data_IF_020427013070
#
_entry.id   IF_020427013070
#
_cell.length_a   1.000
_cell.length_b   1.000
_cell.length_c   1.000
_cell.angle_alpha   90.00
_cell.angle_beta   90.00
_cell.angle_gamma   90.00
#
_symmetry.space_group_name_H-M   'P 1'
#
loop_
_entity.id
_entity.type
_entity.pdbx_description
1 polymer ?
#
# COMPACT_ATOMS: atom_id res chain seq x y z
N UNK A 1 -30.15 -39.42 38.94
CA UNK A 1 -29.68 -39.93 37.68
C UNK A 1 -30.30 -38.72 36.66
N UNK A 2 -31.56 -38.46 36.31
CA UNK A 2 -31.92 -37.72 35.38
C UNK A 2 -31.76 -36.20 35.73
N UNK A 3 -31.25 -35.62 36.98
CA UNK A 3 -31.11 -33.79 37.05
C UNK A 3 -29.46 -34.05 36.57
N UNK A 4 -28.55 -35.05 37.21
CA UNK A 4 -27.26 -34.76 36.88
C UNK A 4 -26.90 -35.02 35.20
N UNK A 5 -28.08 -35.97 34.74
CA UNK A 5 -27.32 -35.98 33.20
C UNK A 5 -28.25 -34.93 32.46
N UNK A 6 -29.20 -33.96 32.86
CA UNK A 6 -28.94 -32.75 32.51
C UNK A 6 -28.12 -31.77 32.60
N UNK A 7 -27.49 -32.05 33.72
CA UNK A 7 -26.89 -31.00 33.91
C UNK A 7 -25.17 -31.34 32.91
N UNK A 8 -24.99 -32.62 32.97
CA UNK A 8 -24.14 -32.88 31.93
C UNK A 8 -24.25 -32.25 30.62
N UNK A 9 -25.12 -32.21 30.08
CA UNK A 9 -25.90 -32.18 28.66
C UNK A 9 -25.46 -30.45 28.67
N UNK A 10 -25.95 -29.41 29.83
CA UNK A 10 -25.52 -28.50 29.39
C UNK A 10 -24.73 -28.01 30.17
N UNK A 11 -23.37 -28.62 30.68
CA UNK A 11 -22.06 -28.20 30.54
C UNK A 11 -21.42 -28.75 28.99
N UNK A 12 -21.67 -29.83 28.55
CA UNK A 12 -21.60 -29.93 27.17
C UNK A 12 -21.81 -29.02 26.02
N UNK A 13 -23.14 -28.75 26.23
CA UNK A 13 -23.54 -27.57 25.40
C UNK A 13 -22.76 -26.28 25.08
N UNK A 14 -22.80 -26.10 27.22
CA UNK A 14 -21.96 -24.88 27.60
C UNK A 14 -20.50 -24.73 26.45
N UNK A 15 -19.47 -25.61 26.99
CA UNK A 15 -18.35 -26.04 26.16
C UNK A 15 -18.45 -25.87 24.95
N UNK A 16 -19.12 -26.37 24.34
CA UNK A 16 -19.53 -26.33 22.65
C UNK A 16 -19.88 -25.07 22.39
N UNK A 17 -20.86 -24.02 23.26
CA UNK A 17 -20.57 -22.61 22.88
C UNK A 17 -19.62 -22.02 22.80
N UNK A 18 -18.86 -22.16 23.74
CA UNK A 18 -17.43 -21.43 24.18
C UNK A 18 -16.31 -21.87 23.14
N UNK A 19 -16.33 -23.13 22.66
CA UNK A 19 -15.57 -23.17 21.48
C UNK A 19 -15.90 -22.47 20.26
N UNK A 20 -17.23 -22.49 19.54
CA UNK A 20 -18.15 -21.77 18.83
C UNK A 20 -17.97 -20.36 19.06
N UNK A 21 -17.64 -19.80 20.25
CA UNK A 21 -17.04 -18.71 20.19
C UNK A 21 -15.62 -18.42 20.09
N UNK A 22 -15.08 -18.50 20.11
CA UNK A 22 -13.80 -18.71 20.20
C UNK A 22 -12.70 -18.94 18.81
N UNK A 23 -13.70 -20.15 17.99
CA UNK A 23 -13.67 -19.94 16.71
C UNK A 23 -14.19 -19.01 15.48
N UNK A 24 -15.24 -18.22 16.40
CA UNK A 24 -15.67 -17.00 15.56
C UNK A 24 -14.54 -15.51 15.65
N UNK A 25 -13.82 -15.69 16.64
CA UNK A 25 -12.84 -15.09 17.17
C UNK A 25 -11.81 -15.05 16.38
N UNK A 26 -11.59 -16.08 16.55
CA UNK A 26 -10.29 -16.54 15.17
C UNK A 26 -10.62 -16.29 13.89
N UNK A 27 -11.91 -16.30 13.43
CA UNK A 27 -12.05 -16.08 12.47
C UNK A 27 -12.34 -14.67 11.56
N UNK A 28 -13.05 -13.97 12.67
CA UNK A 28 -12.85 -12.45 12.44
C UNK A 28 -11.03 -12.26 12.53
N UNK A 29 -10.62 -12.37 13.21
CA UNK A 29 -9.19 -11.95 13.66
C UNK A 29 -8.00 -12.32 12.21
N UNK A 30 -8.34 -13.29 11.67
CA UNK A 30 -8.40 -13.61 10.07
C UNK A 30 -8.74 -13.04 8.80
N UNK A 31 -10.41 -12.62 9.45
CA UNK A 31 -10.80 -11.98 8.50
C UNK A 31 -9.81 -10.52 7.90
N UNK A 32 -9.96 -9.68 9.64
CA UNK A 32 -9.23 -8.58 9.51
C UNK A 32 -7.79 -8.57 9.24
N UNK A 33 -7.27 -9.59 9.48
CA UNK A 33 -5.79 -10.07 9.02
C UNK A 33 -5.52 -9.78 7.61
N UNK A 34 -6.50 -10.62 6.62
CA UNK A 34 -6.41 -10.55 5.34
C UNK A 34 -7.48 -9.42 5.05
N UNK A 35 -8.10 -8.47 5.32
CA UNK A 35 -8.15 -7.47 5.13
C UNK A 35 -6.95 -6.16 5.36
N UNK A 36 -6.52 -6.14 6.33
CA UNK A 36 -5.00 -5.06 6.65
C UNK A 36 -4.48 -5.36 5.65
N UNK A 37 -3.74 -7.23 4.79
CA UNK A 37 -2.96 -7.09 4.12
C UNK A 37 -3.51 -6.85 2.91
N UNK A 38 -4.50 -6.69 2.40
CA UNK A 38 -5.24 -5.87 0.81
C UNK A 38 -4.91 -4.46 1.39
N UNK A 39 -5.05 -3.59 2.31
CA UNK A 39 -4.77 -2.21 2.45
C UNK A 39 -3.69 -1.96 2.20
N UNK A 40 -2.59 -2.93 3.07
CA UNK A 40 -1.25 -2.61 2.56
C UNK A 40 -1.00 -2.55 1.28
N UNK A 41 -1.08 -4.09 0.47
CA UNK A 41 -0.76 -3.96 -1.03
C UNK A 41 -1.53 -2.57 -1.44
N UNK A 42 -2.65 -2.08 -1.40
CA UNK A 42 -3.34 -0.77 -1.89
C UNK A 42 -2.23 0.32 -1.95
N UNK A 43 -2.29 0.37 -0.16
CA UNK A 43 -1.18 1.56 0.00
C UNK A 43 -0.12 1.77 -0.84
N UNK A 44 0.49 0.21 -0.84
CA UNK A 44 1.86 0.04 -1.35
C UNK A 44 2.15 0.86 -2.91
N UNK A 45 0.79 0.37 -3.53
CA UNK A 45 0.91 0.57 -5.15
C UNK A 45 0.67 2.35 -4.95
N UNK A 46 -0.35 2.56 -4.29
CA UNK A 46 -0.67 4.36 -4.08
C UNK A 46 0.88 5.06 -3.99
N UNK A 47 1.78 4.66 -2.67
CA UNK A 47 2.53 5.16 -2.87
C UNK A 47 3.80 5.37 -3.46
N UNK A 48 3.91 3.96 -4.86
CA UNK A 48 4.67 3.86 -5.49
C UNK A 48 4.28 4.87 -6.73
N UNK A 49 2.83 4.77 -7.34
CA UNK A 49 2.57 5.94 -8.23
C UNK A 49 2.96 7.36 -7.65
N UNK A 50 2.44 7.62 -6.84
CA UNK A 50 2.91 8.82 -5.50
C UNK A 50 4.21 9.44 -5.89
N UNK A 51 4.94 8.07 -5.50
CA UNK A 51 6.20 8.56 -5.22
C UNK A 51 6.97 8.84 -6.57
N UNK A 52 6.43 8.48 -7.86
CA UNK A 52 6.99 8.92 -9.22
C UNK A 52 6.21 10.08 -9.89
N UNK A 53 5.01 10.17 -9.61
CA UNK A 53 4.34 11.40 -9.53
C UNK A 53 4.96 13.06 -9.24
N UNK A 54 5.18 12.72 -7.76
CA UNK A 54 5.37 13.92 -7.02
C UNK A 54 6.77 14.68 -7.82
N UNK A 55 7.90 14.31 -8.35
CA UNK A 55 9.23 14.78 -8.65
C UNK A 55 8.93 14.95 -10.00
N UNK A 56 7.85 14.33 -10.91
CA UNK A 56 7.75 14.22 -12.13
C UNK A 56 6.92 15.89 -12.39
N UNK A 57 5.63 15.69 -11.49
CA UNK A 57 4.65 17.21 -11.34
C UNK A 57 6.09 18.72 -10.85
N UNK A 58 6.52 18.08 -9.63
CA UNK A 58 7.43 19.17 -9.66
C UNK A 58 8.06 20.31 -10.37
N UNK A 59 8.71 19.07 -10.92
CA UNK A 59 9.68 19.47 -12.73
C UNK A 59 8.93 20.53 -13.62
N UNK A 60 7.64 19.56 -13.97
CA UNK A 60 6.71 20.32 -14.39
C UNK A 60 6.32 21.00 -14.49
N UNK A 61 5.58 21.55 -12.84
CA UNK A 61 5.35 22.88 -11.82
C UNK A 61 6.49 23.87 -12.36
N UNK A 62 7.68 23.60 -12.03
CA UNK A 62 8.93 24.69 -12.61
C UNK A 62 8.90 25.00 -13.73
N UNK A 63 8.98 23.93 -14.59
CA UNK A 63 8.86 24.69 -15.85
C UNK A 63 7.88 25.14 -16.83
N UNK A 64 6.76 24.41 -15.79
CA UNK A 64 5.77 25.30 -16.48
C UNK A 64 5.33 26.84 -15.97
N UNK A 65 5.83 27.36 -15.03
CA UNK A 65 6.23 28.53 -14.43
C UNK A 65 7.16 29.80 -15.02
N UNK A 66 8.29 29.02 -15.31
CA UNK A 66 9.15 30.38 -16.06
C UNK A 66 10.02 29.66 -17.07
N UNK A 67 9.70 29.03 -17.68
CA UNK A 67 10.33 28.79 -19.38
C UNK A 67 10.73 30.04 -20.22
N UNK A 68 9.78 31.52 -19.39
CA UNK A 68 10.50 32.74 -20.25
C UNK A 68 11.60 33.17 -19.78
N UNK A 69 12.28 32.52 -18.59
CA UNK A 69 13.42 33.75 -17.91
C UNK A 69 14.74 32.11 -17.26
N UNK A 70 14.98 31.54 -18.21
CA UNK A 70 15.61 30.62 -18.04
C UNK A 70 16.61 30.57 -19.58
N UNK A 71 18.18 31.62 -19.18
CA UNK A 71 19.07 31.48 -20.11
C UNK A 71 19.97 30.14 -20.59
N UNK A 72 19.58 29.32 -19.65
CA UNK A 72 19.97 27.87 -19.93
C UNK A 72 19.16 27.16 -21.11
N UNK A 73 17.74 27.50 -20.80
CA UNK A 73 16.76 27.22 -21.74
C UNK A 73 16.92 27.38 -23.01
N UNK A 74 17.62 28.37 -23.87
CA UNK A 74 17.64 29.06 -24.97
C UNK A 74 18.50 28.20 -25.84
N UNK A 75 19.32 27.09 -25.76
CA UNK A 75 19.59 26.10 -26.14
C UNK A 75 18.68 25.31 -26.52
N UNK A 76 18.74 24.94 -27.66
CA UNK A 76 18.03 23.51 -28.30
C UNK A 76 18.09 22.20 -27.18
N UNK A 77 19.02 21.85 -26.77
CA UNK A 77 19.28 20.71 -25.50
C UNK A 77 18.75 20.87 -24.34
N UNK A 78 18.71 22.62 -23.49
CA UNK A 78 17.84 22.64 -22.38
C UNK A 78 16.74 21.56 -21.87
N UNK A 79 15.69 21.63 -23.26
CA UNK A 79 14.62 20.50 -23.21
C UNK A 79 14.79 19.06 -23.19
N UNK A 80 15.51 18.46 -23.37
CA UNK A 80 16.61 17.04 -24.06
C UNK A 80 17.36 17.05 -22.35
N UNK A 81 17.88 17.64 -22.04
CA UNK A 81 18.81 17.43 -20.41
C UNK A 81 17.21 17.63 -19.34
N UNK A 82 16.31 18.02 -19.35
CA UNK A 82 15.57 18.76 -18.61
C UNK A 82 14.45 16.84 -18.43
N UNK A 83 14.16 16.45 -20.08
CA UNK A 83 13.47 15.17 -20.04
C UNK A 83 14.47 14.15 -19.78
N UNK A 84 15.30 14.14 -19.74
CA UNK A 84 16.61 13.08 -19.75
C UNK A 84 16.99 12.92 -17.64
N UNK A 85 16.53 14.04 -17.13
CA UNK A 85 16.81 14.33 -16.11
C UNK A 85 15.34 13.51 -15.45
N UNK A 86 14.08 13.65 -15.73
CA UNK A 86 12.97 13.58 -15.69
C UNK A 86 13.10 11.70 -15.47
N UNK A 87 13.55 11.52 -16.66
CA UNK A 87 13.57 9.89 -17.32
C UNK A 87 14.35 9.11 -16.19
N UNK A 88 15.68 9.40 -15.88
CA UNK A 88 16.46 8.98 -14.57
C UNK A 88 16.04 8.67 -13.74
N UNK A 89 15.25 10.07 -12.98
CA UNK A 89 14.82 10.19 -11.67
C UNK A 89 13.37 8.95 -11.56
N UNK A 90 12.74 8.98 -12.59
CA UNK A 90 11.36 7.64 -12.96
C UNK A 90 12.15 6.24 -12.86
N UNK A 91 13.56 5.95 -13.71
CA UNK A 91 13.92 5.13 -13.92
C UNK A 91 14.76 4.35 -12.49
N UNK A 92 15.43 5.58 -11.52
CA UNK A 92 15.69 5.35 -10.24
C UNK A 92 15.28 4.87 -9.43
N UNK A 93 14.01 5.20 -9.13
CA UNK A 93 12.63 5.43 -8.32
C UNK A 93 12.48 3.85 -8.62
N UNK A 94 12.07 3.66 -9.85
CA UNK A 94 11.11 2.34 -10.21
C UNK A 94 12.60 1.21 -9.91
N UNK A 95 13.94 0.96 -10.36
CA UNK A 95 15.08 0.64 -10.25
C UNK A 95 14.87 -0.13 -8.24
N UNK A 96 14.87 1.44 -7.66
CA UNK A 96 14.72 0.89 -6.12
C UNK A 96 13.43 0.64 -5.53
N UNK A 97 12.15 0.36 -6.26
CA UNK A 97 10.93 -0.50 -5.75
C UNK A 97 11.39 -1.61 -6.00
N UNK A 98 11.52 -1.54 -7.33
CA UNK A 98 12.36 -3.28 -7.25
C UNK A 98 13.22 -3.96 -6.92
N UNK A 99 14.22 -3.19 -6.11
CA UNK A 99 15.21 -3.82 -5.24
C UNK A 99 14.92 -3.83 -3.97
N UNK A 100 13.62 -3.09 -3.25
CA UNK A 100 13.73 -2.93 -2.09
C UNK A 100 11.88 -4.23 -2.20
N UNK A 101 12.08 -4.60 -3.34
CA UNK A 101 11.04 -6.01 -3.09
C UNK A 101 9.37 -5.87 -2.54
N UNK A 102 9.61 -4.39 -2.97
CA UNK A 102 8.06 -3.92 -2.77
C UNK A 102 6.70 -3.85 -3.25
N UNK A 103 7.29 -4.68 -5.01
CA UNK A 103 6.77 -5.12 -6.24
C UNK A 103 7.55 -6.40 -6.07
#
# INVERSE_FOLDING_TARGET
HVIIDVFEQLERASSLAGLYHELTTDLIDGYISVASHNLNQIMKILTVVMSIFIPLTFIAGIYGMNFQNMPELQSKSGYFIALSVMLSIAVILVLLFRRIRWL
#
